data_IF_284992892249
#
_entry.id   IF_284992892249
#
_cell.length_a   1.000
_cell.length_b   1.000
_cell.length_c   1.000
_cell.angle_alpha   90.00
_cell.angle_beta   90.00
_cell.angle_gamma   90.00
#
_symmetry.space_group_name_H-M   'P 1'
#
loop_
_entity.id
_entity.type
_entity.pdbx_description
1 polymer ?
#
# COMPACT_ATOMS: atom_id res chain seq x y z
N UNK A 1 17.75 -0.23 1.87
CA UNK A 1 17.12 0.99 2.16
C UNK A 1 15.89 0.97 2.93
N UNK A 2 15.51 2.32 2.86
CA UNK A 2 14.35 2.74 3.83
C UNK A 2 13.17 2.04 3.40
N UNK A 3 12.75 2.28 2.22
CA UNK A 3 11.81 1.52 1.06
C UNK A 3 11.68 -0.02 1.02
N UNK A 4 12.62 -0.65 1.20
CA UNK A 4 13.14 -2.09 1.28
C UNK A 4 12.18 -2.53 2.33
N UNK A 5 12.98 -2.47 3.53
CA UNK A 5 12.72 -2.18 5.35
C UNK A 5 11.20 -2.49 5.27
N UNK A 6 10.12 -1.51 5.09
CA UNK A 6 9.33 -0.75 5.15
C UNK A 6 7.99 -1.97 3.90
N UNK A 7 8.68 -2.52 2.93
CA UNK A 7 8.08 -3.41 1.97
C UNK A 7 8.13 -4.67 2.51
N UNK A 8 9.29 -5.08 3.01
CA UNK A 8 9.42 -6.39 3.69
C UNK A 8 8.53 -6.50 4.91
N UNK A 9 8.56 -5.31 5.79
CA UNK A 9 7.51 -5.41 7.04
C UNK A 9 6.01 -5.74 6.49
N UNK A 10 5.65 -4.60 5.69
CA UNK A 10 4.25 -5.12 5.25
C UNK A 10 3.63 -6.15 4.20
N UNK A 11 4.45 -6.72 3.34
CA UNK A 11 4.69 -8.44 3.48
C UNK A 11 4.56 -9.99 4.31
N UNK A 12 5.11 -9.01 5.13
CA UNK A 12 5.34 -10.12 6.74
C UNK A 12 3.76 -10.64 6.91
N UNK A 13 2.85 -9.25 6.88
CA UNK A 13 1.53 -9.35 7.64
C UNK A 13 0.48 -9.62 6.87
N UNK A 14 -0.79 -9.93 7.40
CA UNK A 14 -2.15 -10.47 6.47
C UNK A 14 -2.47 -9.23 5.78
N UNK A 15 -2.45 -9.04 4.66
CA UNK A 15 -3.19 -8.34 3.72
C UNK A 15 -4.61 -8.06 3.64
N UNK A 16 -5.33 -7.21 4.30
CA UNK A 16 -6.65 -6.54 3.91
C UNK A 16 -6.91 -5.65 3.02
N UNK A 17 -8.46 -5.65 2.62
CA UNK A 17 -8.80 -4.60 2.31
C UNK A 17 -10.19 -3.80 2.37
N UNK A 18 -9.96 -2.66 2.61
CA UNK A 18 -11.35 -1.87 3.03
C UNK A 18 -12.23 -1.90 1.56
N UNK A 19 -13.69 -1.99 1.98
CA UNK A 19 -14.52 -1.77 0.74
C UNK A 19 -14.23 -0.85 -0.49
N UNK A 20 -14.01 0.51 0.14
CA UNK A 20 -13.78 1.45 -0.85
C UNK A 20 -12.33 0.95 -1.97
N UNK A 21 -11.48 0.84 -0.88
CA UNK A 21 -10.02 -0.05 -2.15
C UNK A 21 -10.43 -1.29 -2.50
N UNK A 22 -11.60 -2.02 -2.23
CA UNK A 22 -12.07 -3.08 -3.28
C UNK A 22 -12.53 -2.45 -4.51
N UNK A 23 -13.39 -1.56 -4.02
CA UNK A 23 -13.79 -0.72 -5.51
C UNK A 23 -12.94 -0.09 -6.07
N UNK A 24 -12.06 0.90 -5.63
CA UNK A 24 -11.10 1.58 -6.48
C UNK A 24 -10.56 0.47 -7.19
N UNK A 25 -9.90 -0.89 -6.73
CA UNK A 25 -9.14 -1.60 -7.10
C UNK A 25 -9.79 -2.24 -8.41
N UNK A 26 -11.40 -2.90 -8.44
CA UNK A 26 -12.04 -2.83 -9.28
C UNK A 26 -12.53 -1.74 -10.92
N UNK A 27 -12.60 -0.65 -10.39
CA UNK A 27 -12.53 0.25 -11.00
C UNK A 27 -11.38 0.85 -12.07
N UNK A 28 -10.26 -0.01 -11.54
CA UNK A 28 -8.73 0.53 -11.98
C UNK A 28 -8.10 -0.48 -12.51
N UNK A 29 -8.88 -1.89 -12.52
CA UNK A 29 -9.01 -3.23 -13.14
C UNK A 29 -7.52 -3.43 -12.90
N UNK A 30 -6.99 -2.98 -11.24
CA UNK A 30 -6.16 -3.65 -10.45
C UNK A 30 -6.57 -5.33 -9.58
N UNK A 31 -5.91 -6.43 -9.94
CA UNK A 31 -5.52 -7.60 -9.19
C UNK A 31 -4.91 -7.58 -8.18
N UNK A 32 -5.03 -8.47 -7.60
CA UNK A 32 -4.08 -8.91 -6.63
C UNK A 32 -2.70 -9.73 -6.57
N UNK A 33 -2.29 -9.58 -7.71
CA UNK A 33 -0.93 -10.58 -8.02
C UNK A 33 -0.68 -8.77 -8.26
N UNK A 34 -1.19 -7.95 -8.93
CA UNK A 34 -0.81 -6.34 -9.11
C UNK A 34 -0.38 -5.87 -8.07
N UNK A 35 -1.11 -5.66 -7.24
CA UNK A 35 -0.94 -5.12 -5.48
C UNK A 35 -0.03 -5.82 -4.81
N UNK A 36 0.47 -6.83 -4.74
CA UNK A 36 1.76 -7.85 -4.29
C UNK A 36 2.61 -7.47 -4.76
N UNK A 37 2.80 -7.16 -6.24
CA UNK A 37 4.03 -6.65 -7.40
C UNK A 37 4.45 -5.35 -6.70
N UNK A 38 3.46 -4.35 -6.17
CA UNK A 38 3.69 -2.80 -5.77
C UNK A 38 4.28 -3.50 -4.39
N UNK A 39 3.28 -3.96 -3.49
CA UNK A 39 4.09 -4.21 -1.74
C UNK A 39 5.67 -5.04 -2.01
N UNK A 40 5.78 -5.74 -3.27
CA UNK A 40 7.20 -6.23 -3.39
C UNK A 40 8.25 -5.00 -3.85
N UNK A 41 7.98 -4.64 -5.00
CA UNK A 41 8.79 -4.04 -5.93
C UNK A 41 8.50 -2.45 -6.30
N UNK A 42 7.57 -1.81 -5.38
CA UNK A 42 7.60 -0.51 -5.12
C UNK A 42 8.53 0.36 -4.57
N UNK A 43 7.79 1.83 -5.04
CA UNK A 43 8.70 2.88 -3.75
C UNK A 43 7.87 4.04 -2.99
N UNK A 44 8.52 3.25 -1.77
CA UNK A 44 7.71 4.34 -0.50
C UNK A 44 7.74 5.94 -0.43
N UNK A 45 6.88 6.65 -0.68
CA UNK A 45 7.02 7.86 -0.48
C UNK A 45 7.12 8.07 1.01
N UNK A 46 7.75 8.49 1.41
CA UNK A 46 7.73 8.86 2.73
C UNK A 46 7.47 10.41 3.49
N UNK A 47 7.63 11.40 2.42
CA UNK A 47 6.65 12.34 2.23
C UNK A 47 5.16 12.37 2.23
N UNK A 48 4.06 11.52 1.67
CA UNK A 48 2.84 11.37 1.86
C UNK A 48 3.11 10.22 2.94
N UNK A 49 3.57 9.52 3.88
CA UNK A 49 3.38 8.99 4.64
C UNK A 49 2.99 9.14 6.16
N UNK A 50 2.04 8.84 6.84
CA UNK A 50 1.64 9.51 7.83
C UNK A 50 2.38 7.94 9.06
N UNK A 51 3.75 8.30 9.37
CA UNK A 51 4.33 7.47 10.20
C UNK A 51 4.54 7.97 11.69
N UNK A 52 3.94 9.11 11.90
CA UNK A 52 3.54 9.53 13.41
C UNK A 52 2.55 8.65 14.21
N UNK A 53 1.84 8.02 13.65
CA UNK A 53 0.88 7.04 14.50
C UNK A 53 1.74 5.91 14.91
N UNK A 54 1.42 6.21 16.22
CA UNK A 54 2.39 4.93 17.25
C UNK A 54 1.90 3.46 16.66
N UNK A 55 0.64 3.25 16.66
CA UNK A 55 0.47 1.73 16.74
C UNK A 55 0.34 1.58 15.09
N UNK A 56 -0.48 2.14 14.06
CA UNK A 56 -0.23 1.88 12.51
C UNK A 56 -0.24 2.98 11.90
N UNK A 57 0.88 2.71 11.37
CA UNK A 57 1.69 3.87 10.03
C UNK A 57 0.90 3.49 9.04
N UNK A 58 0.62 4.86 8.14
CA UNK A 58 0.52 4.88 6.89
C UNK A 58 1.35 5.20 6.04
N UNK A 59 1.51 3.98 4.89
CA UNK A 59 2.85 4.10 3.67
C UNK A 59 1.86 4.46 2.75
N UNK A 60 2.45 5.71 1.36
CA UNK A 60 1.88 5.55 0.47
C UNK A 60 3.27 5.11 -0.59
N UNK A 61 2.61 3.94 -1.23
CA UNK A 61 3.55 2.94 -2.31
C UNK A 61 2.80 3.50 -3.45
N UNK A 62 4.22 3.78 -4.43
CA UNK A 62 4.03 4.11 -5.60
C UNK A 62 4.58 3.17 -6.64
N UNK A 63 4.09 3.19 -7.70
CA UNK A 63 4.48 2.12 -8.89
C UNK A 63 4.91 3.16 -10.33
N UNK A 64 4.91 2.85 -11.35
CA UNK A 64 5.08 3.12 -12.92
C UNK A 64 3.25 3.92 -13.07
N UNK A 65 2.84 2.93 -12.43
CA UNK A 65 1.15 3.62 -13.27
C UNK A 65 -0.03 3.82 -11.70
N UNK A 66 0.27 2.94 -10.86
CA UNK A 66 -0.59 3.56 -9.80
C UNK A 66 0.30 3.84 -8.17
N UNK A 67 -0.66 4.27 -7.24
CA UNK A 67 -0.29 4.64 -6.01
C UNK A 67 -1.11 3.79 -5.28
N UNK A 68 -0.83 3.27 -4.54
CA UNK A 68 -1.80 2.63 -3.46
C UNK A 68 -0.98 3.01 -2.01
N UNK A 69 -2.48 3.31 -0.90
CA UNK A 69 -1.94 3.85 0.59
C UNK A 69 -1.93 2.17 1.33
N UNK A 70 -1.77 1.80 1.90
CA UNK A 70 -1.24 0.55 3.53
C UNK A 70 -1.28 1.37 4.69
N UNK A 71 -2.26 1.04 5.37
CA UNK A 71 -2.13 1.40 6.57
C UNK A 71 -1.58 -0.05 7.72
N UNK A 72 -0.35 0.22 7.89
CA UNK A 72 0.52 -0.83 8.60
C UNK A 72 0.32 -1.26 10.04
N UNK A 73 -0.33 -2.00 10.30
CA UNK A 73 -0.39 -2.06 11.46
C UNK A 73 0.38 -3.39 12.06
N UNK A 74 0.45 -4.03 13.70
CA UNK A 74 1.48 -4.82 14.25
C UNK A 74 1.21 -6.23 13.46
N UNK A 75 0.02 -7.14 13.20
CA UNK A 75 -0.29 -8.10 12.53
C UNK A 75 -0.70 -7.90 10.86
N UNK A 76 -1.39 -6.38 10.68
CA UNK A 76 -1.80 -6.73 9.48
C UNK A 76 -1.40 -5.51 8.57
N UNK A 77 -1.72 -5.38 7.34
CA UNK A 77 -1.82 -4.68 6.34
C UNK A 77 -2.71 -4.24 5.56
N UNK A 78 -3.16 -3.15 6.04
CA UNK A 78 -4.82 -3.05 5.39
C UNK A 78 -4.66 -1.79 4.28
N UNK A 79 -4.73 -2.33 2.73
CA UNK A 79 -5.01 -1.63 2.21
C UNK A 79 -6.53 -0.67 1.55
N UNK A 80 -6.07 0.43 2.08
CA UNK A 80 -7.09 1.28 2.29
C UNK A 80 -7.40 2.60 1.16
N UNK A 81 -6.38 2.45 0.07
CA UNK A 81 -7.01 3.41 -1.12
C UNK A 81 -6.10 3.27 -2.27
N UNK A 82 -6.83 2.83 -3.28
CA UNK A 82 -5.69 2.78 -4.58
C UNK A 82 -6.04 3.88 -5.86
N UNK A 83 -5.09 4.71 -6.39
CA UNK A 83 -5.12 5.61 -7.54
C UNK A 83 -4.46 5.44 -8.72
N UNK A 84 -4.92 5.58 -9.82
CA UNK A 84 -3.87 6.06 -11.04
C UNK A 84 -2.84 7.05 -10.55
N UNK A 85 -1.70 6.97 -11.09
CA UNK A 85 -0.75 7.72 -10.53
C UNK A 85 -0.46 8.82 -11.64
N UNK A 86 -1.78 8.86 -12.73
CA UNK A 86 -1.94 10.13 -13.68
C UNK A 86 -3.21 11.03 -13.22
N UNK A 87 -4.21 10.41 -11.90
CA UNK A 87 -5.25 11.33 -12.36
C UNK A 87 -4.97 12.44 -10.80
#
# INVERSE_FOLDING_TARGET
MPTARVLKNINSKYLLFTDESKQQLESLDIDTLQVKKMLKDGDVNFSESDTSLDSCKIYQIESESFIVRVKNCDSTALLIHAKRKND
#
